data_IF_056139033055
#
_entry.id   IF_056139033055
#
_cell.length_a   1.000
_cell.length_b   1.000
_cell.length_c   1.000
_cell.angle_alpha   90.00
_cell.angle_beta   90.00
_cell.angle_gamma   90.00
#
_symmetry.space_group_name_H-M   'P 1'
#
loop_
_entity.id
_entity.type
_entity.pdbx_description
1 polymer ?
#
# COMPACT_ATOMS: atom_id res chain seq x y z
N UNK A 1 -7.25 16.27 -23.28
CA UNK A 1 -7.88 15.43 -22.40
C UNK A 1 -7.28 14.39 -21.31
N UNK A 2 -7.99 14.39 -20.24
CA UNK A 2 -6.39 14.25 -19.50
C UNK A 2 -7.18 12.49 -18.97
N UNK A 3 -6.41 11.68 -19.52
CA UNK A 3 -6.63 10.39 -18.61
C UNK A 3 -7.01 10.23 -17.31
N UNK A 4 -8.24 10.63 -16.92
CA UNK A 4 -8.12 10.13 -15.13
C UNK A 4 -7.79 8.71 -15.18
N UNK A 5 -6.35 8.55 -14.01
CA UNK A 5 -5.54 8.01 -13.79
C UNK A 5 -6.76 6.33 -13.22
N UNK A 6 -7.02 5.61 -13.69
CA UNK A 6 -8.04 4.10 -13.22
C UNK A 6 -7.01 3.53 -12.19
N UNK A 7 -7.06 3.90 -10.99
CA UNK A 7 -6.57 3.76 -9.97
C UNK A 7 -6.85 2.28 -9.48
N UNK A 8 -7.90 1.54 -10.09
CA UNK A 8 -9.03 0.48 -9.98
C UNK A 8 -7.50 -0.51 -10.44
N UNK A 9 -7.60 -0.35 -11.51
CA UNK A 9 -6.38 -1.55 -12.58
C UNK A 9 -5.33 -0.85 -12.06
N UNK A 10 -4.81 0.13 -11.74
CA UNK A 10 -3.54 0.07 -10.98
C UNK A 10 -3.27 -0.65 -10.22
N UNK A 11 -4.01 -1.08 -9.22
CA UNK A 11 -4.29 -1.78 -7.34
C UNK A 11 -4.00 -3.10 -8.03
N UNK A 12 -4.87 -3.64 -9.31
CA UNK A 12 -5.42 -5.16 -9.28
C UNK A 12 -4.02 -5.73 -10.05
N UNK A 13 -2.88 -4.77 -11.03
CA UNK A 13 -2.00 -5.01 -11.37
C UNK A 13 -0.79 -5.05 -10.73
N UNK A 14 -0.65 -4.19 -9.39
CA UNK A 14 -0.16 -4.41 -8.10
C UNK A 14 0.00 -5.83 -7.65
N UNK A 15 -1.23 -5.87 -7.33
CA UNK A 15 -1.68 -7.55 -6.57
C UNK A 15 -1.56 -8.55 -7.13
N UNK A 16 -1.83 -8.41 -8.81
CA UNK A 16 -0.90 -9.57 -9.82
C UNK A 16 0.58 -9.38 -9.29
N UNK A 17 0.94 -8.44 -10.14
CA UNK A 17 2.59 -8.44 -10.36
C UNK A 17 3.53 -8.79 -8.87
N UNK A 18 2.93 -8.34 -7.75
CA UNK A 18 3.76 -8.52 -6.60
C UNK A 18 2.88 -10.19 -5.57
N UNK A 19 2.24 -10.94 -6.29
CA UNK A 19 1.45 -12.02 -5.94
C UNK A 19 0.46 -11.72 -4.48
N UNK A 20 0.19 -10.23 -4.36
CA UNK A 20 -0.35 -9.71 -3.26
C UNK A 20 -1.59 -9.84 -3.22
N UNK A 21 -2.38 -10.60 -1.52
CA UNK A 21 -4.14 -9.82 -1.80
C UNK A 21 -3.90 -7.91 -1.19
N UNK A 22 -5.17 -7.76 -1.53
CA UNK A 22 -5.38 -6.33 -0.65
C UNK A 22 -4.98 -5.57 0.73
N UNK A 23 -4.72 -6.26 1.66
CA UNK A 23 -4.50 -6.21 2.68
C UNK A 23 -2.74 -6.01 2.40
N UNK A 24 -1.72 -7.18 1.89
CA UNK A 24 -0.43 -6.94 1.44
C UNK A 24 -0.75 -5.70 1.20
N UNK A 25 -1.43 -5.11 -0.08
CA UNK A 25 -1.38 -3.67 -0.86
C UNK A 25 -1.36 -2.69 0.49
N UNK A 26 -1.63 -2.81 1.23
CA UNK A 26 -2.31 -1.84 2.13
C UNK A 26 -1.38 -1.24 3.06
N UNK A 27 -0.86 -2.60 3.39
CA UNK A 27 0.38 -3.04 4.04
C UNK A 27 1.91 -2.09 3.77
N UNK A 28 2.08 -2.08 2.24
CA UNK A 28 3.10 -1.57 1.48
C UNK A 28 3.05 -0.31 1.77
N UNK A 29 1.37 0.33 1.12
CA UNK A 29 1.07 1.74 1.22
C UNK A 29 0.66 2.35 2.29
N UNK A 30 0.87 1.39 3.52
CA UNK A 30 0.85 2.23 5.12
C UNK A 30 -0.28 2.65 5.44
N UNK A 31 -1.76 2.00 4.54
CA UNK A 31 -2.67 2.50 5.07
C UNK A 31 -3.54 1.02 5.09
N UNK A 32 -4.89 1.48 5.91
CA UNK A 32 -5.88 0.84 6.01
C UNK A 32 -6.37 -0.54 4.61
N UNK A 33 -7.04 -1.57 4.64
CA UNK A 33 -7.19 -2.37 3.90
C UNK A 33 -8.72 -1.37 3.08
N UNK A 34 -9.39 -1.12 4.08
CA UNK A 34 -10.84 -0.59 3.78
C UNK A 34 -10.53 0.92 2.77
N UNK A 35 -9.59 1.70 3.12
CA UNK A 35 -8.98 2.66 1.71
C UNK A 35 -8.57 2.20 0.78
N UNK A 36 -8.01 0.86 0.65
CA UNK A 36 -7.16 0.48 -0.73
C UNK A 36 -8.91 -0.10 -1.34
N UNK A 37 -9.70 -0.38 -0.64
CA UNK A 37 -10.94 -1.58 -1.08
C UNK A 37 -11.74 0.12 -2.04
N UNK A 38 -11.77 1.09 -1.04
CA UNK A 38 -12.75 2.70 -1.38
C UNK A 38 -12.05 3.19 -2.66
N UNK A 39 -10.48 3.11 -2.94
CA UNK A 39 -9.30 3.05 -4.15
C UNK A 39 -10.21 2.43 -5.59
N UNK A 40 -9.87 1.13 -4.94
CA UNK A 40 -10.47 0.06 -5.92
C UNK A 40 -12.04 0.36 -6.36
N UNK A 41 -12.56 0.71 -5.75
CA UNK A 41 -14.37 0.66 -6.11
C UNK A 41 -14.55 2.49 -6.84
N UNK A 42 -13.43 2.87 -7.08
CA UNK A 42 -13.81 4.05 -7.26
C UNK A 42 -14.11 5.35 -6.42
N UNK A 43 -14.58 4.51 -5.01
CA UNK A 43 -15.92 5.32 -4.17
C UNK A 43 -14.64 6.22 -3.52
N UNK A 44 -13.51 6.61 -3.50
CA UNK A 44 -12.66 7.25 -2.71
C UNK A 44 -11.58 7.38 -3.98
N UNK A 45 -10.70 8.34 -3.86
CA UNK A 45 -9.20 9.15 -4.54
C UNK A 45 -8.20 8.55 -3.88
N UNK A 46 -7.17 8.10 -4.17
CA UNK A 46 -6.11 8.32 -3.32
C UNK A 46 -5.20 9.77 -3.35
N UNK A 47 -4.36 10.29 -2.30
CA UNK A 47 -3.73 11.43 -2.41
C UNK A 47 -2.96 11.83 -2.97
N UNK A 48 -2.32 12.79 -3.79
CA UNK A 48 -1.05 12.84 -4.54
C UNK A 48 -0.48 12.03 -3.55
N UNK A 49 0.34 11.98 -2.40
CA UNK A 49 1.54 11.30 -1.73
C UNK A 49 1.42 9.99 -1.97
N UNK A 50 0.05 8.76 -2.33
CA UNK A 50 0.06 7.50 -2.31
C UNK A 50 -0.37 7.17 -4.06
N UNK A 51 -1.01 8.11 -4.61
CA UNK A 51 -0.82 8.36 -6.18
C UNK A 51 0.66 8.03 -6.86
N UNK A 52 1.71 8.80 -6.04
CA UNK A 52 2.80 8.88 -6.00
C UNK A 52 3.40 7.45 -5.82
N UNK A 53 3.49 6.91 -4.62
CA UNK A 53 3.49 5.73 -4.29
C UNK A 53 3.56 4.39 -4.87
N UNK A 54 1.95 4.26 -5.96
CA UNK A 54 1.38 3.39 -6.62
C UNK A 54 2.42 3.13 -7.91
N UNK A 55 2.42 4.11 -8.64
CA UNK A 55 3.40 5.04 -9.63
C UNK A 55 4.61 4.49 -9.35
N UNK A 56 5.38 4.71 -8.48
CA UNK A 56 6.75 4.36 -8.04
C UNK A 56 6.69 2.52 -8.09
N UNK A 57 5.90 2.01 -7.32
CA UNK A 57 5.59 0.49 -7.51
C UNK A 57 5.08 0.02 -8.67
N UNK A 58 4.32 0.92 -9.31
CA UNK A 58 4.07 0.30 -11.16
C UNK A 58 6.14 0.28 -11.74
N UNK A 59 7.08 0.98 -11.65
CA UNK A 59 8.13 1.66 -11.91
C UNK A 59 9.33 0.45 -11.61
N UNK A 60 9.53 -0.32 -10.17
CA UNK A 60 10.23 -1.03 -10.00
C UNK A 60 10.01 -2.22 -10.51
N UNK A 61 11.04 -2.17 -12.00
CA UNK A 61 11.22 -3.51 -12.39
C UNK A 61 11.27 -4.81 -11.62
N UNK A 62 11.06 -5.75 -12.34
CA UNK A 62 11.66 -7.50 -12.06
C UNK A 62 12.58 -7.87 -11.66
N UNK A 63 13.70 -6.80 -11.60
CA UNK A 63 14.51 -7.07 -10.99
C UNK A 63 14.71 -7.43 -9.27
N UNK A 64 13.89 -6.30 -8.53
CA UNK A 64 13.69 -6.35 -7.41
C UNK A 64 12.59 -7.40 -6.37
N UNK A 65 12.16 -8.83 -7.33
CA UNK A 65 11.60 -9.82 -7.43
C UNK A 65 12.43 -10.53 -5.53
N UNK A 66 13.24 -10.60 -5.12
CA UNK A 66 14.39 -11.44 -4.60
C UNK A 66 14.54 -10.39 -3.35
N UNK A 67 13.86 -9.42 -2.88
CA UNK A 67 14.60 -8.78 -1.64
C UNK A 67 12.87 -8.68 -1.13
N UNK A 68 11.88 -8.39 -1.83
CA UNK A 68 10.46 -8.57 -1.07
C UNK A 68 9.61 -9.64 -0.55
N UNK A 69 10.76 -10.91 -0.37
CA UNK A 69 10.19 -11.79 0.50
C UNK A 69 10.90 -11.44 1.98
N UNK A 70 11.63 -9.94 2.42
CA UNK A 70 12.03 -9.79 3.95
C UNK A 70 11.42 -8.52 3.68
N UNK A 71 10.65 -7.62 4.79
CA UNK A 71 10.06 -6.06 5.03
C UNK A 71 11.81 -5.37 4.98
N UNK A 72 11.69 -4.63 3.63
CA UNK A 72 12.78 -3.92 3.17
C UNK A 72 12.93 -3.23 4.18
N UNK A 73 14.27 -2.68 4.10
CA UNK A 73 15.03 -1.88 5.33
C UNK A 73 13.90 -0.10 5.77
N UNK A 74 13.24 0.11 4.67
CA UNK A 74 12.24 1.36 4.84
C UNK A 74 11.12 0.93 5.07
N UNK A 75 10.52 -0.41 5.10
CA UNK A 75 9.12 -0.89 6.12
C UNK A 75 9.59 -0.68 7.68
N UNK A 76 10.70 -1.66 7.56
CA UNK A 76 10.90 -1.86 9.26
C UNK A 76 10.91 -0.19 9.47
N UNK A 77 11.73 0.64 9.25
CA UNK A 77 11.61 1.91 9.93
C UNK A 77 9.84 2.88 9.54
N UNK A 78 8.95 2.26 8.73
CA UNK A 78 7.54 2.97 8.73
C UNK A 78 6.73 1.82 9.68
N UNK A 79 7.24 0.19 9.95
CA UNK A 79 6.42 -0.51 10.94
C UNK A 79 7.11 -0.09 12.61
N UNK A 80 8.46 0.68 12.85
CA UNK A 80 8.94 1.01 14.15
C UNK A 80 7.71 2.35 14.27
N UNK A 81 7.43 3.23 13.34
CA UNK A 81 6.69 4.83 13.48
C UNK A 81 5.51 4.17 13.28
N UNK A 82 4.64 3.18 12.56
CA UNK A 82 3.22 2.75 13.39
C UNK A 82 3.13 1.92 14.53
N UNK A 83 4.57 1.23 15.36
CA UNK A 83 4.37 0.33 16.33
C UNK A 83 4.33 1.90 17.23
N UNK A 84 4.88 3.06 17.32
CA UNK A 84 4.83 4.22 17.79
C UNK A 84 3.69 4.86 18.17
N UNK A 85 3.32 4.62 16.55
CA UNK A 85 2.16 5.64 16.71
C UNK A 85 0.59 4.74 17.03
N UNK A 86 0.36 3.21 16.67
CA UNK A 86 -0.60 2.67 17.40
C UNK A 86 -0.68 1.91 18.69
N UNK A 87 0.53 2.61 19.59
CA UNK A 87 0.33 2.21 20.99
C UNK A 87 -0.75 2.73 21.74
N UNK A 88 -1.85 3.19 20.99
CA UNK A 88 -3.35 3.52 21.84
C UNK A 88 -4.22 3.07 21.26
N UNK A 89 -4.47 2.41 20.87
CA UNK A 89 -5.84 1.41 21.56
C UNK A 89 -6.12 -0.10 21.58
N UNK A 90 -4.97 -0.44 22.89
CA UNK A 90 -5.14 -1.53 23.10
C UNK A 90 -4.83 -1.74 24.75
N UNK A 91 -5.95 -0.58 25.46
CA UNK A 91 -6.10 -1.37 26.92
C UNK A 91 -6.89 -2.51 27.15
N UNK A 92 -6.00 -3.42 27.90
CA UNK A 92 -6.48 -4.47 28.13
C UNK A 92 -7.56 -4.29 29.92
N UNK A 93 -8.85 -4.24 29.62
CA UNK A 93 -9.70 -3.58 30.92
C UNK A 93 -9.14 -4.65 31.84
N UNK A 94 -9.20 -4.27 33.18
CA UNK A 94 -8.97 -4.35 34.31
C UNK A 94 -10.28 -3.13 35.11
#
# INVERSE_FOLDING_TARGET
MSQAVNYSRVIDLLKMRYRINQDGLAYYLGVHPMTVSKWNHRKLFPSSFHAELLAELLRVSELDRFELSFPHPVMLSLLEFWRRVFVFSVEPGI
#
